data_IF_061365648998
#
_entry.id   IF_061365648998
#
_cell.length_a   1.000
_cell.length_b   1.000
_cell.length_c   1.000
_cell.angle_alpha   90.00
_cell.angle_beta   90.00
_cell.angle_gamma   90.00
#
_symmetry.space_group_name_H-M   'P 1'
#
loop_
_entity.id
_entity.type
_entity.pdbx_description
1 polymer ?
#
# COMPACT_ATOMS: atom_id res chain seq x y z
N UNK A 1 -32.04 -12.31 3.79
CA UNK A 1 -31.28 -11.20 3.40
C UNK A 1 -31.97 -10.00 3.22
N UNK A 2 -31.45 -8.95 3.35
CA UNK A 2 -32.26 -7.69 3.82
C UNK A 2 -32.29 -7.37 2.18
N UNK A 3 -33.35 -6.35 2.28
CA UNK A 3 -33.75 -6.19 0.85
C UNK A 3 -32.67 -4.90 0.03
N UNK A 4 -32.03 -4.25 0.90
CA UNK A 4 -30.96 -3.33 -0.04
C UNK A 4 -30.28 -4.14 -0.46
N UNK A 5 -29.49 -5.39 0.19
CA UNK A 5 -28.42 -5.88 -0.65
C UNK A 5 -28.68 -7.31 -1.59
N UNK A 6 -29.96 -7.86 -1.32
CA UNK A 6 -30.96 -8.17 -2.40
C UNK A 6 -31.12 -7.40 -3.91
N UNK A 7 -31.30 -6.35 -3.77
CA UNK A 7 -31.10 -5.33 -4.70
C UNK A 7 -29.37 -5.07 -5.39
N UNK A 8 -28.70 -5.03 -4.63
CA UNK A 8 -27.26 -5.05 -5.26
C UNK A 8 -26.73 -6.92 -5.58
N UNK A 9 -27.01 -7.60 -5.07
CA UNK A 9 -27.08 -9.21 -5.09
C UNK A 9 -27.59 -9.39 -6.93
N UNK A 10 -28.83 -8.95 -7.22
CA UNK A 10 -29.38 -9.04 -8.36
C UNK A 10 -28.68 -8.11 -9.44
N UNK A 11 -28.45 -7.16 -8.95
CA UNK A 11 -27.77 -6.20 -10.30
C UNK A 11 -26.42 -6.95 -10.77
N UNK A 12 -25.74 -7.19 -9.56
CA UNK A 12 -24.46 -8.27 -10.09
C UNK A 12 -24.38 -9.13 -10.75
N UNK A 13 -25.72 -10.35 -10.30
CA UNK A 13 -26.00 -11.59 -11.12
C UNK A 13 -26.77 -10.71 -12.35
N UNK A 14 -26.90 -10.49 -12.34
CA UNK A 14 -27.30 -9.43 -14.24
C UNK A 14 -26.19 -8.63 -14.82
N UNK A 15 -25.44 -8.23 -14.51
CA UNK A 15 -24.30 -7.14 -15.30
C UNK A 15 -23.07 -8.24 -15.73
N UNK A 16 -23.05 -9.11 -14.97
CA UNK A 16 -21.73 -9.99 -15.22
C UNK A 16 -22.51 -11.80 -15.53
N UNK A 17 -23.37 -11.71 -15.98
CA UNK A 17 -24.18 -13.04 -16.14
C UNK A 17 -24.11 -13.96 -15.14
N UNK A 18 -24.17 -13.99 -14.12
CA UNK A 18 -23.57 -15.17 -13.47
C UNK A 18 -25.14 -15.95 -13.01
N UNK A 19 -25.80 -16.32 -14.26
CA UNK A 19 -26.67 -17.03 -14.60
C UNK A 19 -26.68 -18.49 -14.13
N UNK A 20 -25.40 -19.52 -14.33
CA UNK A 20 -24.69 -20.37 -14.16
C UNK A 20 -23.94 -20.79 -12.40
N UNK A 21 -24.57 -19.58 -11.87
CA UNK A 21 -23.88 -19.76 -10.48
C UNK A 21 -24.91 -19.24 -9.25
N UNK A 22 -24.61 -19.82 -8.03
CA UNK A 22 -25.48 -19.08 -6.88
C UNK A 22 -24.28 -18.51 -5.94
N UNK A 23 -25.37 -17.68 -5.68
CA UNK A 23 -24.62 -16.40 -3.86
C UNK A 23 -24.36 -17.62 -2.61
N UNK A 24 -22.95 -18.29 -2.94
CA UNK A 24 -22.67 -19.00 -1.78
C UNK A 24 -22.63 -18.24 -0.03
N UNK A 25 -21.80 -16.96 -0.12
CA UNK A 25 -21.72 -16.17 0.74
C UNK A 25 -21.44 -14.70 0.44
N UNK A 26 -21.90 -13.81 1.69
CA UNK A 26 -21.83 -12.51 1.27
C UNK A 26 -21.27 -12.43 3.05
N UNK A 27 -20.52 -10.55 2.79
CA UNK A 27 -20.25 -10.08 3.90
C UNK A 27 -20.08 -8.50 3.35
N UNK A 28 -20.64 -8.10 4.54
CA UNK A 28 -20.13 -6.54 3.74
C UNK A 28 -18.74 -6.06 5.21
N UNK A 29 -18.16 -5.05 4.47
CA UNK A 29 -16.85 -4.70 5.23
C UNK A 29 -16.35 -3.63 5.48
N UNK A 30 -16.09 -2.50 5.86
CA UNK A 30 -15.46 -0.99 6.24
C UNK A 30 -13.83 -0.96 6.23
N UNK A 31 -13.82 -0.13 5.33
CA UNK A 31 -12.42 0.07 5.74
C UNK A 31 -12.18 2.08 5.44
N UNK A 32 -11.13 2.63 5.73
CA UNK A 32 -11.08 3.78 5.93
C UNK A 32 -10.03 4.19 4.40
N UNK A 33 -10.21 4.84 4.09
CA UNK A 33 -9.30 5.87 2.47
C UNK A 33 -9.05 6.60 3.38
N UNK A 34 -7.83 7.31 2.17
CA UNK A 34 -6.66 7.76 2.56
C UNK A 34 -7.07 9.70 2.65
N UNK A 35 -8.03 10.07 2.28
CA UNK A 35 -8.94 11.40 2.89
C UNK A 35 -9.63 11.21 3.96
N UNK A 36 -9.53 9.71 4.59
CA UNK A 36 -10.01 9.62 6.14
C UNK A 36 -11.39 9.41 5.96
N UNK A 37 -12.03 8.99 4.71
CA UNK A 37 -13.52 8.63 4.69
C UNK A 37 -13.43 7.42 4.85
N UNK A 38 -14.47 7.02 5.57
CA UNK A 38 -15.25 5.31 5.27
C UNK A 38 -15.90 4.75 4.02
N UNK A 39 -15.50 3.54 4.15
CA UNK A 39 -15.95 3.05 2.48
C UNK A 39 -16.49 1.87 3.06
N UNK A 40 -17.82 1.46 2.65
CA UNK A 40 -18.42 0.50 2.92
C UNK A 40 -18.93 -0.71 1.31
N UNK A 41 -17.99 -1.96 1.40
CA UNK A 41 -17.90 -2.78 0.40
C UNK A 41 -18.59 -3.93 0.54
N UNK A 42 -19.80 -4.43 -0.05
CA UNK A 42 -20.37 -5.73 -0.42
C UNK A 42 -19.62 -6.94 -0.72
N UNK A 43 -19.08 -7.72 -0.22
CA UNK A 43 -18.12 -8.66 -1.06
C UNK A 43 -19.24 -10.20 -1.11
N UNK A 44 -18.95 -10.21 -2.15
CA UNK A 44 -20.24 -11.50 -2.83
C UNK A 44 -19.03 -12.64 -3.43
N UNK A 45 -19.38 -14.12 -2.82
CA UNK A 45 -18.69 -14.63 -3.49
C UNK A 45 -19.85 -15.85 -4.24
N UNK A 46 -19.63 -16.44 -4.80
CA UNK A 46 -20.94 -17.30 -6.09
C UNK A 46 -19.94 -18.20 -6.42
N UNK A 47 -20.60 -19.26 -6.47
CA UNK A 47 -19.95 -20.80 -7.02
C UNK A 47 -20.70 -20.96 -7.77
N UNK A 48 -20.44 -21.67 -8.89
CA UNK A 48 -20.75 -22.77 -10.41
C UNK A 48 -21.61 -23.60 -10.11
N UNK A 49 -22.13 -23.68 -10.30
CA UNK A 49 -23.93 -24.01 -10.30
C UNK A 49 -23.34 -26.20 -10.79
N UNK A 50 -22.36 -26.02 -11.10
CA UNK A 50 -21.87 -27.85 -11.22
C UNK A 50 -20.53 -28.22 -10.12
N UNK A 51 -20.09 -27.32 -9.29
CA UNK A 51 -19.04 -27.77 -8.62
C UNK A 51 -20.34 -27.90 -7.27
N UNK A 52 -19.52 -29.32 -6.78
CA UNK A 52 -19.82 -29.57 -5.03
C UNK A 52 -18.53 -29.44 -3.81
N UNK A 53 -18.62 -28.37 -2.82
CA UNK A 53 -17.20 -28.21 -2.53
C UNK A 53 -17.74 -29.00 -1.28
N UNK A 54 -16.48 -29.84 -0.81
CA UNK A 54 -16.73 -30.48 0.62
C UNK A 54 -16.76 -30.14 1.61
N UNK A 55 -17.41 -30.30 2.71
CA UNK A 55 -17.40 -29.22 4.06
C UNK A 55 -16.35 -28.91 4.71
N UNK A 56 -15.11 -29.60 4.23
CA UNK A 56 -14.07 -29.56 5.04
C UNK A 56 -12.80 -28.52 4.39
N UNK A 57 -13.20 -28.47 3.03
CA UNK A 57 -12.31 -27.57 2.41
C UNK A 57 -12.86 -26.34 1.98
N UNK A 58 -12.12 -25.23 3.07
CA UNK A 58 -12.61 -23.56 3.07
C UNK A 58 -11.63 -23.42 1.93
N UNK A 59 -11.30 -23.47 0.74
CA UNK A 59 -10.67 -23.09 -0.49
C UNK A 59 -12.23 -22.39 -1.18
N UNK A 60 -11.93 -21.39 -2.11
CA UNK A 60 -13.00 -21.53 -2.90
C UNK A 60 -12.52 -22.18 -4.23
N UNK A 61 -13.57 -23.02 -4.73
CA UNK A 61 -13.37 -23.60 -5.92
C UNK A 61 -12.67 -22.91 -7.07
N UNK A 62 -12.37 -23.53 -7.98
CA UNK A 62 -12.23 -22.99 -9.30
C UNK A 62 -13.10 -22.60 -10.40
N UNK A 63 -12.82 -20.90 -10.41
CA UNK A 63 -14.13 -20.13 -11.46
C UNK A 63 -15.03 -19.65 -10.42
N UNK A 64 -15.12 -19.71 -9.74
CA UNK A 64 -15.68 -19.08 -8.05
C UNK A 64 -15.51 -17.81 -8.81
N UNK A 65 -16.33 -17.08 -8.30
CA UNK A 65 -16.57 -15.28 -8.81
C UNK A 65 -16.92 -14.60 -7.48
N UNK A 66 -15.83 -13.92 -6.81
CA UNK A 66 -15.41 -13.15 -6.07
C UNK A 66 -15.58 -11.36 -6.39
N UNK A 67 -16.39 -10.77 -6.25
CA UNK A 67 -17.28 -9.54 -6.22
C UNK A 67 -17.51 -8.62 -5.74
N UNK A 68 -16.72 -7.64 -5.83
CA UNK A 68 -16.94 -6.64 -4.40
C UNK A 68 -17.52 -5.06 -5.19
N UNK A 69 -18.54 -5.13 -4.77
CA UNK A 69 -19.00 -3.58 -4.87
C UNK A 69 -19.75 -2.27 -3.77
N UNK A 70 -19.35 -1.67 -3.87
CA UNK A 70 -19.12 -0.38 -3.20
C UNK A 70 -20.72 0.21 -3.01
N UNK A 71 -20.83 -0.17 -1.53
CA UNK A 71 -22.13 0.45 -1.13
C UNK A 71 -23.21 1.71 -1.82
N UNK A 72 -22.33 2.59 -1.62
CA UNK A 72 -22.27 3.96 -1.43
C UNK A 72 -22.52 4.54 -3.36
N UNK A 73 -21.28 3.94 -3.93
CA UNK A 73 -21.75 4.76 -5.24
C UNK A 73 -22.15 3.57 -6.22
N UNK A 74 -21.99 2.24 -5.49
CA UNK A 74 -22.54 1.10 -6.53
C UNK A 74 -21.59 0.69 -7.47
N UNK A 75 -20.40 1.46 -7.15
CA UNK A 75 -19.32 0.99 -8.01
C UNK A 75 -18.94 -0.55 -8.28
N UNK A 76 -18.17 -1.25 -9.20
CA UNK A 76 -17.80 -2.35 -8.67
C UNK A 76 -15.77 -2.13 -8.21
N UNK A 77 -15.67 -2.14 -7.35
CA UNK A 77 -13.82 -2.13 -6.91
C UNK A 77 -13.41 -3.62 -7.58
N UNK A 78 -13.91 -4.68 -7.30
CA UNK A 78 -12.96 -6.07 -7.78
C UNK A 78 -14.17 -6.72 -8.43
N UNK A 79 -13.71 -7.73 -9.40
CA UNK A 79 -14.61 -8.99 -10.33
C UNK A 79 -13.06 -10.01 -9.92
N UNK A 80 -13.58 -11.02 -9.27
CA UNK A 80 -12.13 -11.78 -9.91
C UNK A 80 -12.76 -12.95 -9.93
N UNK A 81 -12.53 -13.93 -11.25
CA UNK A 81 -12.71 -15.25 -10.94
C UNK A 81 -11.80 -16.44 -10.85
N UNK A 82 -11.50 -17.35 -9.87
CA UNK A 82 -10.74 -17.83 -9.45
C UNK A 82 -10.15 -18.93 -10.20
N UNK A 83 -8.66 -18.61 -10.29
CA UNK A 83 -7.78 -19.68 -11.46
C UNK A 83 -8.38 -18.98 -12.77
N UNK A 84 -8.65 -17.39 -13.10
CA UNK A 84 -8.91 -16.95 -14.18
C UNK A 84 -9.61 -17.82 -15.08
N UNK A 85 -10.55 -18.89 -14.68
CA UNK A 85 -11.78 -19.45 -15.34
C UNK A 85 -13.33 -18.79 -15.20
N UNK A 86 -14.14 -18.58 -15.67
CA UNK A 86 -15.34 -18.16 -16.24
C UNK A 86 -15.80 -19.52 -16.76
N UNK A 87 -17.81 -19.29 -16.34
CA UNK A 87 -18.14 -20.35 -16.27
C UNK A 87 -19.89 -19.60 -17.13
N UNK A 88 -19.80 -17.92 -17.04
CA UNK A 88 -20.52 -16.99 -17.25
C UNK A 88 -20.78 -17.41 -19.43
N UNK A 89 -22.01 -17.03 -19.30
CA UNK A 89 -22.43 -17.25 -21.26
C UNK A 89 -22.39 -16.22 -21.75
N UNK A 90 -23.01 -15.29 -20.62
CA UNK A 90 -23.69 -13.73 -21.24
C UNK A 90 -23.13 -12.56 -20.43
N UNK A 91 -21.72 -12.40 -20.03
CA UNK A 91 -21.40 -11.73 -19.22
C UNK A 91 -20.44 -10.42 -19.96
N UNK A 92 -19.72 -9.95 -19.70
CA UNK A 92 -18.79 -8.71 -19.83
C UNK A 92 -17.37 -9.75 -20.59
N UNK A 93 -17.60 -8.94 -22.12
CA UNK A 93 -16.83 -9.95 -22.98
C UNK A 93 -16.01 -8.79 -23.95
N UNK A 94 -15.00 -8.66 -24.34
CA UNK A 94 -14.42 -8.09 -25.48
C UNK A 94 -13.73 -8.72 -26.70
N UNK A 95 -14.44 -8.52 -27.99
CA UNK A 95 -13.85 -9.30 -29.05
C UNK A 95 -12.88 -8.85 -29.70
N UNK A 96 -11.69 -10.10 -30.12
CA UNK A 96 -10.72 -9.51 -30.71
C UNK A 96 -9.43 -8.97 -29.54
N UNK A 97 -9.80 -9.17 -28.04
CA UNK A 97 -8.83 -8.66 -27.27
C UNK A 97 -8.49 -6.87 -27.40
N UNK A 98 -9.38 -5.99 -27.75
CA UNK A 98 -9.46 -4.75 -28.31
C UNK A 98 -9.26 -3.93 -26.80
N UNK A 99 -7.97 -3.33 -26.93
CA UNK A 99 -7.90 -2.13 -26.06
C UNK A 99 -8.20 -1.19 -26.16
N UNK A 100 -9.17 -0.30 -27.00
CA UNK A 100 -10.12 0.75 -26.98
C UNK A 100 -11.15 0.51 -26.08
N UNK A 101 -11.43 -0.56 -27.00
CA UNK A 101 -13.00 -1.36 -26.02
C UNK A 101 -12.69 -1.65 -24.74
N UNK A 102 -11.40 -2.25 -24.37
CA UNK A 102 -11.52 -2.32 -22.74
C UNK A 102 -11.16 -0.92 -22.01
N UNK A 103 -10.82 0.30 -22.36
CA UNK A 103 -10.49 1.51 -21.98
C UNK A 103 -11.55 2.03 -21.91
N UNK A 104 -12.51 1.61 -22.71
CA UNK A 104 -14.06 2.50 -22.61
C UNK A 104 -14.97 1.84 -21.93
N UNK A 105 -14.86 0.83 -21.82
CA UNK A 105 -15.53 -0.16 -20.50
C UNK A 105 -15.12 0.47 -19.10
N UNK A 106 -13.47 0.59 -18.53
CA UNK A 106 -13.09 0.82 -17.37
C UNK A 106 -13.80 2.24 -17.67
N UNK A 107 -13.86 3.44 -18.40
CA UNK A 107 -14.16 4.55 -18.32
C UNK A 107 -15.90 4.67 -17.62
N UNK A 108 -16.71 3.57 -18.34
CA UNK A 108 -17.87 3.97 -17.88
C UNK A 108 -17.70 2.94 -16.48
N UNK A 109 -17.39 2.21 -15.85
CA UNK A 109 -17.56 1.43 -14.72
C UNK A 109 -16.79 2.09 -14.04
N UNK A 110 -15.69 3.59 -14.00
CA UNK A 110 -15.49 3.90 -13.05
C UNK A 110 -15.87 5.36 -13.14
N UNK A 111 -16.16 5.77 -14.07
CA UNK A 111 -16.50 6.94 -14.24
C UNK A 111 -15.13 8.34 -14.53
N UNK A 112 -14.34 7.58 -14.54
CA UNK A 112 -12.71 8.13 -15.07
C UNK A 112 -12.63 8.45 -16.17
N UNK A 113 -11.72 9.15 -16.51
CA UNK A 113 -11.27 9.57 -18.26
C UNK A 113 -9.90 9.18 -18.48
N UNK A 114 -9.41 8.45 -19.38
CA UNK A 114 -8.27 7.50 -19.92
C UNK A 114 -7.30 8.73 -20.21
N UNK A 115 -6.65 8.84 -20.35
CA UNK A 115 -4.89 9.40 -20.31
C UNK A 115 -5.22 11.49 -19.32
N UNK A 116 -6.35 10.87 -18.41
CA UNK A 116 -6.45 12.61 -17.69
C UNK A 116 -6.51 11.80 -15.83
N UNK A 117 -7.05 10.52 -15.96
CA UNK A 117 -7.67 10.00 -14.38
C UNK A 117 -6.11 8.53 -14.24
N UNK A 118 -6.14 8.26 -15.72
CA UNK A 118 -5.36 7.05 -15.33
C UNK A 118 -4.71 6.65 -16.65
N UNK A 119 -3.68 6.16 -16.92
CA UNK A 119 -2.81 5.90 -17.93
C UNK A 119 -2.37 4.33 -18.25
N UNK A 120 -1.73 4.04 -18.95
CA UNK A 120 -1.82 2.45 -19.62
C UNK A 120 0.41 2.49 -18.76
N UNK A 121 -0.27 1.26 -17.80
CA UNK A 121 1.00 1.27 -17.54
C UNK A 121 2.18 -0.20 -18.00
N UNK A 122 1.01 -1.19 -18.22
CA UNK A 122 1.56 -2.17 -18.47
C UNK A 122 0.45 -2.93 -19.69
N UNK A 123 0.83 -3.61 -20.88
CA UNK A 123 0.17 -4.49 -21.49
C UNK A 123 0.55 -5.66 -21.76
N UNK A 124 -0.16 -6.47 -21.74
CA UNK A 124 0.48 -8.09 -21.65
C UNK A 124 -0.72 -8.88 -22.89
N UNK A 125 -0.95 -10.10 -23.15
CA UNK A 125 -1.80 -10.74 -24.27
C UNK A 125 -3.26 -10.64 -23.04
N UNK A 126 -3.82 -10.53 -23.27
CA UNK A 126 -5.23 -10.16 -22.26
C UNK A 126 -5.00 -10.08 -21.25
N UNK A 127 -4.36 -8.83 -21.12
CA UNK A 127 -4.05 -7.84 -19.40
C UNK A 127 -3.51 -6.81 -19.82
N UNK A 128 -4.24 -5.84 -19.15
CA UNK A 128 -3.96 -4.89 -19.16
C UNK A 128 -3.59 -3.96 -17.24
N UNK A 129 -2.92 -3.25 -17.30
CA UNK A 129 -2.49 -2.57 -16.28
C UNK A 129 -2.37 -0.75 -16.35
N UNK A 130 -3.34 -0.11 -15.69
CA UNK A 130 -3.50 0.96 -15.96
C UNK A 130 -2.83 1.72 -14.63
N UNK A 131 -1.93 2.73 -13.77
CA UNK A 131 -1.73 3.98 -12.72
C UNK A 131 -2.43 5.32 -13.09
N UNK A 132 -3.02 5.47 -11.98
CA UNK A 132 -3.95 6.75 -11.84
C UNK A 132 -2.63 8.07 -12.15
N UNK A 133 -3.45 8.54 -12.66
CA UNK A 133 -2.29 10.12 -13.07
C UNK A 133 -3.56 11.60 -13.29
N UNK A 134 -3.29 12.61 -13.21
CA UNK A 134 -4.16 13.72 -13.06
C UNK A 134 -3.30 14.54 -14.42
N UNK A 135 -4.47 14.80 -15.30
CA UNK A 135 -4.20 15.39 -16.50
C UNK A 135 -2.69 14.75 -17.28
N UNK A 136 -2.67 14.06 -16.89
CA UNK A 136 -1.56 12.90 -17.30
C UNK A 136 -0.23 13.05 -16.60
N UNK A 137 0.02 13.84 -15.50
CA UNK A 137 0.84 13.86 -14.32
C UNK A 137 0.97 12.85 -13.27
N UNK A 138 1.87 11.80 -13.01
CA UNK A 138 1.51 10.61 -11.93
C UNK A 138 1.02 11.40 -11.07
N UNK A 139 0.45 10.63 -9.74
CA UNK A 139 0.09 10.94 -8.59
C UNK A 139 0.71 10.11 -7.63
N UNK A 140 1.05 10.33 -6.39
CA UNK A 140 1.31 9.35 -5.05
C UNK A 140 1.04 9.80 -4.17
N UNK A 141 0.18 8.88 -3.18
CA UNK A 141 0.30 7.32 -3.49
C UNK A 141 -0.44 7.48 -4.42
N UNK A 142 -0.29 6.14 -5.44
CA UNK A 142 -0.62 5.76 -6.96
C UNK A 142 -1.72 4.98 -6.90
N UNK A 143 -3.35 4.85 -6.99
CA UNK A 143 -3.95 4.01 -7.71
C UNK A 143 -3.88 3.39 -8.92
N UNK A 144 -4.48 2.34 -8.75
CA UNK A 144 -4.26 1.21 -10.19
C UNK A 144 -5.57 0.28 -10.53
N UNK A 145 -5.59 0.17 -12.11
CA UNK A 145 -7.17 -0.47 -12.62
C UNK A 145 -6.24 -1.80 -13.21
N UNK A 146 -6.66 -2.64 -12.82
CA UNK A 146 -5.91 -3.93 -13.60
C UNK A 146 -7.65 -4.78 -14.58
N UNK A 147 -7.00 -4.88 -15.65
CA UNK A 147 -8.54 -6.54 -16.62
C UNK A 147 -7.20 -7.03 -16.99
N UNK A 148 -8.06 -8.37 -16.67
CA UNK A 148 -7.32 -9.40 -17.44
C UNK A 148 -8.34 -10.45 -18.24
N UNK A 149 -8.58 -10.63 -18.98
CA UNK A 149 -9.20 -11.22 -19.85
C UNK A 149 -8.54 -13.12 -20.26
N UNK A 150 -9.76 -14.07 -20.53
CA UNK A 150 -9.45 -15.12 -21.00
C UNK A 150 -9.16 -15.23 -22.49
N UNK A 151 -8.95 -16.75 -22.92
CA UNK A 151 -8.87 -16.64 -24.88
C UNK A 151 -9.65 -16.47 -25.86
N UNK A 152 -10.83 -16.35 -24.79
CA UNK A 152 -12.48 -16.22 -25.41
C UNK A 152 -12.04 -14.77 -25.70
N UNK A 153 -12.06 -14.04 -24.53
CA UNK A 153 -11.95 -12.56 -24.65
C UNK A 153 -13.06 -12.46 -23.46
N UNK A 154 -13.54 -13.20 -22.34
CA UNK A 154 -14.28 -13.32 -21.56
C UNK A 154 -13.55 -12.38 -20.25
N UNK A 155 -14.24 -11.80 -19.49
CA UNK A 155 -13.45 -11.12 -18.15
C UNK A 155 -13.49 -12.24 -17.09
N UNK A 156 -12.22 -12.45 -16.76
CA UNK A 156 -11.95 -13.20 -15.71
C UNK A 156 -11.56 -12.34 -14.33
N UNK A 157 -10.49 -10.82 -14.53
CA UNK A 157 -10.06 -10.09 -13.64
C UNK A 157 -10.69 -8.67 -13.97
N UNK A 158 -11.48 -8.02 -12.78
CA UNK A 158 -10.81 -6.43 -12.83
C UNK A 158 -10.85 -6.33 -11.15
N UNK A 159 -9.65 -5.06 -11.37
CA UNK A 159 -10.05 -4.14 -9.94
C UNK A 159 -9.56 -2.64 -10.02
N UNK A 160 -10.15 -2.16 -9.21
CA UNK A 160 -9.50 -0.72 -8.96
C UNK A 160 -9.00 -0.42 -7.55
N UNK A 161 -8.00 -0.19 -7.51
CA UNK A 161 -7.47 -0.09 -6.17
C UNK A 161 -6.82 1.32 -5.87
N UNK A 162 -6.89 2.16 -4.55
CA UNK A 162 -6.29 3.18 -4.40
C UNK A 162 -7.08 4.65 -4.66
N UNK A 163 -6.83 5.80 -4.77
CA UNK A 163 -8.27 6.43 -4.81
C UNK A 163 -7.90 7.78 -6.06
N UNK A 164 -8.94 8.10 -6.74
CA UNK A 164 -8.47 8.63 -7.81
C UNK A 164 -9.43 10.17 -7.89
N UNK A 165 -8.53 11.45 -7.32
CA UNK A 165 -8.61 12.65 -7.13
C UNK A 165 -9.66 13.47 -8.09
N UNK A 166 -10.43 13.81 -7.58
CA UNK A 166 -10.67 14.62 -8.89
C UNK A 166 -10.40 16.12 -8.42
N UNK A 167 -10.67 17.17 -9.70
CA UNK A 167 -9.87 18.54 -9.68
C UNK A 167 -9.82 19.30 -9.16
N UNK A 168 -10.63 19.43 -7.99
CA UNK A 168 -10.90 19.80 -6.76
C UNK A 168 -9.72 19.85 -5.43
N UNK A 169 -9.25 18.67 -5.57
CA UNK A 169 -8.18 18.23 -4.77
C UNK A 169 -6.86 18.49 -5.13
N UNK A 170 -6.35 18.41 -6.10
CA UNK A 170 -5.49 19.09 -6.62
C UNK A 170 -5.19 20.39 -7.13
N UNK A 171 -4.42 21.59 -6.32
CA UNK A 171 -3.40 22.56 -6.15
C UNK A 171 -2.94 22.53 -7.70
N UNK A 172 -4.10 23.66 -8.39
CA UNK A 172 -3.37 23.93 -10.07
C UNK A 172 -2.27 24.85 -10.38
N UNK A 173 -1.01 24.71 -10.72
CA UNK A 173 0.30 25.27 -10.63
C UNK A 173 0.88 24.95 -11.85
N UNK A 174 1.83 25.45 -12.49
CA UNK A 174 2.70 25.41 -13.57
C UNK A 174 4.04 24.82 -13.36
N UNK A 175 4.20 23.71 -13.63
CA UNK A 175 5.72 23.02 -13.04
C UNK A 175 6.91 23.87 -13.62
N UNK A 176 7.50 24.05 -12.89
CA UNK A 176 8.89 24.84 -12.85
C UNK A 176 10.41 24.35 -12.61
N UNK A 177 10.30 22.95 -11.36
CA UNK A 177 11.57 22.75 -11.49
C UNK A 177 12.25 22.03 -12.90
N UNK A 178 13.59 22.20 -12.52
CA UNK A 178 14.67 21.55 -13.20
C UNK A 178 15.49 20.66 -12.34
N UNK A 179 16.26 20.47 -12.84
CA UNK A 179 17.53 18.96 -12.18
C UNK A 179 18.20 20.09 -11.58
N UNK A 180 18.98 20.88 -12.38
CA UNK A 180 19.77 22.30 -11.59
C UNK A 180 18.85 22.92 -10.59
N UNK A 181 18.31 23.19 -10.78
CA UNK A 181 17.04 23.84 -9.47
C UNK A 181 17.56 23.07 -8.01
N UNK A 182 17.10 21.87 -8.28
CA UNK A 182 17.16 20.80 -6.72
C UNK A 182 18.96 20.04 -7.01
N UNK A 183 19.56 20.42 -7.68
CA UNK A 183 20.60 19.37 -7.77
C UNK A 183 21.37 19.14 -6.39
N UNK A 184 21.49 20.29 -5.34
CA UNK A 184 22.06 20.24 -4.10
C UNK A 184 21.38 19.13 -3.49
N UNK A 185 19.79 19.33 -3.39
CA UNK A 185 18.77 17.99 -2.44
C UNK A 185 19.40 16.87 -3.44
N UNK A 186 19.45 16.31 -4.38
CA UNK A 186 19.58 15.33 -5.09
C UNK A 186 20.91 14.54 -4.25
N UNK A 187 22.01 15.46 -4.57
CA UNK A 187 23.74 15.50 -3.52
C UNK A 187 23.30 15.38 -2.07
N UNK A 188 22.29 15.81 -1.30
CA UNK A 188 22.11 15.64 -0.03
C UNK A 188 21.51 14.09 -0.13
N UNK A 189 20.51 13.72 -0.64
CA UNK A 189 19.70 12.20 -0.56
C UNK A 189 20.52 10.97 -1.32
N UNK A 190 21.61 11.73 -1.87
CA UNK A 190 22.75 10.38 -2.05
C UNK A 190 23.15 9.98 -0.73
N UNK A 191 22.69 8.70 -0.64
CA UNK A 191 23.61 7.86 1.26
C UNK A 191 23.88 6.77 0.58
N UNK A 192 25.34 6.31 1.09
CA UNK A 192 25.50 5.35 1.38
C UNK A 192 25.01 4.21 1.77
N UNK A 193 24.64 2.57 1.42
CA UNK A 193 23.63 2.44 2.06
C UNK A 193 23.91 0.88 1.66
N UNK A 194 23.59 -0.22 2.28
CA UNK A 194 23.96 -1.53 2.47
C UNK A 194 22.85 -2.81 1.69
N UNK A 195 22.93 -3.26 0.76
CA UNK A 195 22.16 -3.65 -0.03
C UNK A 195 22.07 -5.48 0.02
N UNK A 196 21.10 -6.11 0.32
CA UNK A 196 21.58 -7.30 -0.37
C UNK A 196 21.13 -8.43 -1.98
N UNK A 197 22.24 -8.80 -1.81
CA UNK A 197 22.19 -9.26 -2.96
C UNK A 197 22.18 -10.81 -3.13
N UNK A 198 20.86 -11.71 -3.61
CA UNK A 198 20.61 -13.16 -3.21
C UNK A 198 21.17 -13.82 -4.10
N UNK A 199 21.57 -13.19 -5.34
CA UNK A 199 22.88 -14.42 -6.11
C UNK A 199 23.90 -14.13 -5.96
N UNK A 200 24.46 -13.59 -4.74
CA UNK A 200 25.58 -13.50 -4.31
C UNK A 200 26.03 -13.74 -3.09
N UNK A 201 25.03 -14.12 -2.08
CA UNK A 201 24.95 -14.13 -1.12
C UNK A 201 25.87 -13.31 -0.26
N UNK A 202 25.79 -11.91 -0.75
CA UNK A 202 26.57 -10.59 -0.12
C UNK A 202 26.02 -9.46 -0.25
N UNK A 203 26.01 -8.41 0.99
CA UNK A 203 26.52 -7.17 1.12
C UNK A 203 26.98 -6.13 0.50
N UNK A 204 26.08 -5.52 -0.24
CA UNK A 204 27.35 -4.38 -1.09
C UNK A 204 26.43 -2.64 -0.52
N UNK A 205 28.21 -2.50 -0.16
CA UNK A 205 28.20 -0.98 0.24
C UNK A 205 27.50 -0.02 -1.60
N UNK A 206 26.34 0.76 -1.00
CA UNK A 206 26.36 1.43 -2.29
C UNK A 206 25.77 2.80 -1.94
N UNK A 207 26.50 3.63 -2.82
CA UNK A 207 25.61 5.11 -2.92
C UNK A 207 24.20 5.04 -3.60
N UNK A 208 23.21 5.62 -3.19
CA UNK A 208 22.10 5.46 -3.91
C UNK A 208 20.97 6.27 -2.99
N UNK A 209 20.21 6.55 -4.13
CA UNK A 209 19.10 7.92 -3.52
C UNK A 209 17.75 7.04 -3.30
N UNK A 210 17.55 7.62 -2.04
CA UNK A 210 15.78 7.93 -1.33
C UNK A 210 14.69 8.27 -2.29
N UNK A 211 14.01 7.53 -2.63
CA UNK A 211 13.10 8.65 -3.34
C UNK A 211 12.19 9.71 -2.47
N UNK A 212 12.31 11.02 -3.31
CA UNK A 212 11.94 12.31 -2.36
C UNK A 212 11.04 12.99 -3.63
N UNK A 213 10.35 13.94 -2.78
CA UNK A 213 9.33 14.89 -3.96
C UNK A 213 10.03 16.07 -3.43
N UNK A 214 10.22 17.02 -4.01
CA UNK A 214 10.44 18.27 -3.83
C UNK A 214 9.49 19.12 -4.15
N UNK A 215 8.68 20.36 -3.41
CA UNK A 215 7.67 20.56 -3.57
C UNK A 215 7.80 21.85 -4.89
N UNK A 216 7.03 22.41 -5.63
CA UNK A 216 7.21 22.89 -6.43
C UNK A 216 7.70 24.22 -6.47
N UNK A 217 6.94 25.03 -5.36
CA UNK A 217 7.03 26.36 -5.05
C UNK A 217 8.00 26.69 -3.74
N UNK A 218 8.72 26.22 -3.34
CA UNK A 218 9.58 25.92 -2.22
C UNK A 218 10.61 25.40 -1.90
N UNK A 219 10.95 24.73 -3.03
CA UNK A 219 12.34 23.10 -2.51
C UNK A 219 12.05 23.04 -1.57
N UNK A 220 10.85 22.73 -0.84
CA UNK A 220 10.95 22.04 0.28
C UNK A 220 10.65 20.49 0.32
N UNK A 221 11.52 19.55 0.70
CA UNK A 221 10.99 18.31 0.70
C UNK A 221 9.85 17.85 1.12
N UNK A 222 9.06 16.88 0.41
CA UNK A 222 8.23 16.26 1.69
C UNK A 222 8.86 14.62 1.02
N UNK A 223 9.17 13.99 2.31
CA UNK A 223 9.81 12.81 2.77
C UNK A 223 8.79 11.85 2.44
N UNK A 224 9.14 10.16 1.28
CA UNK A 224 8.97 9.19 1.32
C UNK A 224 8.90 8.89 2.39
N UNK A 225 7.63 8.57 3.23
CA UNK A 225 7.47 7.93 4.41
C UNK A 225 6.83 6.48 3.75
N UNK A 226 7.50 5.81 3.80
CA UNK A 226 6.64 4.30 3.52
C UNK A 226 6.25 3.66 4.47
N UNK A 227 5.65 4.31 5.37
CA UNK A 227 4.25 3.80 5.92
C UNK A 227 3.23 3.39 5.44
N UNK A 228 3.14 2.38 5.00
CA UNK A 228 2.39 1.99 4.01
C UNK A 228 1.18 2.33 4.88
N UNK A 229 -0.27 2.40 3.99
CA UNK A 229 -1.46 2.65 3.95
C UNK A 229 -1.13 4.03 4.71
N UNK A 230 -1.32 5.13 3.72
CA UNK A 230 -1.50 6.21 3.40
C UNK A 230 -3.04 6.35 4.43
N UNK A 231 -3.08 6.78 5.69
CA UNK A 231 -4.19 7.09 6.55
C UNK A 231 -3.66 8.23 7.51
N UNK A 232 -4.64 8.45 8.38
CA UNK A 232 -4.24 9.59 9.47
C UNK A 232 -3.50 8.93 10.77
N UNK A 233 -2.30 9.69 10.48
CA UNK A 233 -1.31 9.14 11.48
C UNK A 233 -0.79 10.26 12.20
N UNK A 234 -0.44 9.71 13.50
CA UNK A 234 -0.43 11.25 14.68
C UNK A 234 1.50 10.48 14.69
N UNK A 235 2.19 11.95 14.46
CA UNK A 235 4.09 11.29 14.39
C UNK A 235 3.64 11.68 16.34
N UNK A 236 4.44 10.79 16.70
CA UNK A 236 4.97 10.78 17.98
C UNK A 236 6.64 11.20 18.34
N UNK A 237 7.37 10.16 17.63
CA UNK A 237 9.34 10.43 17.61
C UNK A 237 10.06 10.57 19.29
N UNK A 238 8.95 9.37 19.92
CA UNK A 238 9.52 9.33 21.52
C UNK A 238 10.23 8.33 21.81
N UNK A 239 11.71 8.33 21.94
CA UNK A 239 11.92 7.28 22.89
C UNK A 239 11.84 6.89 24.17
N UNK A 240 11.36 4.83 24.35
CA UNK A 240 10.66 4.41 24.95
C UNK A 240 12.22 3.76 25.57
N UNK A 241 11.70 4.20 27.50
CA UNK A 241 12.65 3.82 28.13
C UNK A 241 11.88 3.14 29.12
N UNK A 242 12.81 2.32 29.95
CA UNK A 242 12.23 1.20 31.30
C UNK A 242 13.24 1.04 32.31
N UNK A 243 13.22 1.06 33.72
CA UNK A 243 13.92 0.61 34.37
C UNK A 243 13.84 -0.73 34.86
N UNK A 244 13.48 -1.80 35.18
CA UNK A 244 13.07 -3.20 35.23
C UNK A 244 12.49 -3.61 34.36
N UNK A 245 13.13 -4.65 33.59
CA UNK A 245 12.47 -5.60 32.96
C UNK A 245 11.35 -6.87 33.53
N UNK A 246 10.46 -7.27 32.52
CA UNK A 246 9.55 -7.96 33.06
C UNK A 246 9.64 -9.63 32.49
N UNK A 247 10.06 -10.63 33.59
CA UNK A 247 10.06 -12.02 33.46
C UNK A 247 9.19 -12.37 33.09
N UNK A 248 7.84 -12.28 32.44
CA UNK A 248 6.57 -13.16 31.93
C UNK A 248 6.84 -12.57 30.68
N UNK A 249 6.72 -13.48 29.76
CA UNK A 249 6.76 -13.28 28.39
C UNK A 249 4.83 -12.89 27.89
N UNK A 250 5.15 -12.07 26.94
CA UNK A 250 4.20 -11.16 25.98
C UNK A 250 3.50 -12.82 25.56
N UNK A 251 1.89 -12.72 26.07
CA UNK A 251 0.91 -14.02 25.36
C UNK A 251 0.54 -13.10 24.47
N UNK A 252 0.73 -13.64 22.88
CA UNK A 252 -0.01 -13.44 21.75
C UNK A 252 -1.58 -13.71 21.93
N UNK A 253 -2.44 -13.28 21.18
CA UNK A 253 -3.51 -13.02 21.01
C UNK A 253 -4.19 -12.81 19.88
N UNK A 254 -5.04 -13.77 19.17
CA UNK A 254 -5.51 -13.67 18.07
C UNK A 254 -6.24 -12.15 17.73
N UNK A 255 -5.84 -11.86 16.04
CA UNK A 255 -6.10 -10.54 15.87
C UNK A 255 -7.25 -11.10 15.26
N UNK A 256 -8.39 -10.16 14.55
CA UNK A 256 -9.49 -10.07 13.68
C UNK A 256 -9.25 -9.11 12.51
N UNK A 257 -8.77 -9.78 11.52
CA UNK A 257 -8.39 -8.35 10.74
C UNK A 257 -9.56 -8.25 10.07
N UNK A 258 -10.76 -8.83 9.58
CA UNK A 258 -11.75 -8.50 9.00
C UNK A 258 -13.17 -8.14 10.06
N UNK A 259 -13.16 -6.86 9.68
CA UNK A 259 -14.48 -6.12 10.45
C UNK A 259 -15.32 -6.47 9.85
N UNK A 260 -16.55 -6.93 9.60
CA UNK A 260 -17.63 -7.61 9.21
C UNK A 260 -18.63 -6.05 9.77
N UNK A 261 -19.28 -5.31 8.63
CA UNK A 261 -20.05 -4.31 8.75
C UNK A 261 -21.38 -4.67 9.17
N UNK A 262 -22.56 -4.15 9.51
CA UNK A 262 -23.82 -4.07 9.52
C UNK A 262 -24.38 -3.96 8.67
N UNK A 263 -25.66 -4.21 8.10
CA UNK A 263 -26.23 -3.41 7.21
C UNK A 263 -26.81 -2.30 7.23
N UNK A 264 -27.34 -1.63 8.75
CA UNK A 264 -27.60 -0.41 9.18
C UNK A 264 -26.30 0.50 8.96
N UNK A 265 -25.26 -0.30 9.24
CA UNK A 265 -23.74 0.69 9.61
C UNK A 265 -23.32 1.04 8.01
N UNK A 266 -23.70 0.03 6.68
CA UNK A 266 -23.40 0.13 5.53
C UNK A 266 -24.09 1.55 4.82
N UNK A 267 -25.78 1.36 5.74
CA UNK A 267 -26.60 1.90 4.46
C UNK A 267 -26.59 3.58 5.32
N UNK A 268 -26.59 3.48 6.56
CA UNK A 268 -26.09 4.60 7.12
C UNK A 268 -25.15 5.83 7.31
N UNK A 269 -24.21 5.29 6.60
CA UNK A 269 -22.44 5.47 6.46
C UNK A 269 -21.96 5.97 7.62
N UNK A 270 -22.64 5.01 8.85
CA UNK A 270 -21.62 5.05 9.55
C UNK A 270 -20.37 5.60 10.07
N UNK A 271 -19.27 6.40 10.55
CA UNK A 271 -18.15 6.62 9.94
C UNK A 271 -17.46 5.44 11.16
N UNK A 272 -16.53 4.94 10.23
CA UNK A 272 -15.54 3.92 11.22
C UNK A 272 -14.72 4.24 12.38
N UNK A 273 -14.64 3.54 13.35
CA UNK A 273 -13.78 4.28 14.43
C UNK A 273 -12.68 4.18 14.03
N UNK A 274 -12.02 4.08 12.42
CA UNK A 274 -10.73 3.79 12.86
C UNK A 274 -10.70 5.27 11.60
N UNK A 275 -11.69 6.20 11.59
CA UNK A 275 -11.52 7.64 11.04
C UNK A 275 -11.27 8.40 12.05
N UNK A 276 -11.34 8.04 13.42
CA UNK A 276 -11.22 9.10 14.22
C UNK A 276 -9.93 9.23 14.74
N UNK A 277 -9.21 10.25 15.02
CA UNK A 277 -7.87 10.59 15.17
C UNK A 277 -7.54 10.27 16.82
N UNK A 278 -6.33 9.91 16.93
CA UNK A 278 -5.79 9.00 18.40
C UNK A 278 -5.81 10.42 19.45
N UNK A 279 -6.86 10.24 20.21
CA UNK A 279 -6.59 10.94 21.11
C UNK A 279 -5.44 11.14 22.46
N UNK A 280 -5.27 12.26 23.00
CA UNK A 280 -3.95 12.41 24.08
C UNK A 280 -4.23 11.49 24.96
N UNK A 281 -5.31 11.25 25.98
CA UNK A 281 -5.68 10.45 26.52
C UNK A 281 -5.27 8.82 25.82
N UNK A 282 -5.42 7.98 25.08
CA UNK A 282 -5.55 6.65 23.94
C UNK A 282 -3.60 7.21 23.78
N UNK A 283 -3.13 8.09 23.72
CA UNK A 283 -1.63 8.10 23.04
C UNK A 283 -0.70 7.71 24.33
N UNK A 284 -1.01 8.43 25.99
CA UNK A 284 -0.83 8.32 27.03
C UNK A 284 -0.45 6.81 27.20
N UNK A 285 -2.00 6.26 26.83
CA UNK A 285 -1.96 4.71 27.33
C UNK A 285 -1.71 3.75 26.95
N UNK A 286 -1.52 4.17 25.28
CA UNK A 286 -0.38 3.75 24.28
C UNK A 286 0.92 3.41 24.38
N UNK A 287 1.59 4.54 24.91
CA UNK A 287 2.78 4.61 25.51
C UNK A 287 2.90 3.67 26.55
N UNK A 288 2.47 3.66 27.79
CA UNK A 288 2.27 2.47 28.50
C UNK A 288 2.13 1.06 28.17
N UNK A 289 1.36 0.55 27.16
CA UNK A 289 1.08 -0.77 26.31
C UNK A 289 2.29 -0.83 25.82
N UNK A 290 3.04 0.17 25.02
CA UNK A 290 4.21 -0.27 24.01
C UNK A 290 5.55 -0.43 24.84
N UNK A 291 5.57 0.33 26.40
CA UNK A 291 6.77 0.18 27.01
C UNK A 291 6.66 -1.00 27.87
N UNK A 292 5.34 -1.87 28.35
CA UNK A 292 5.13 -2.91 28.85
C UNK A 292 5.50 -3.93 28.07
N UNK A 293 4.91 -4.07 26.72
CA UNK A 293 5.33 -4.85 25.93
C UNK A 293 6.54 -5.42 25.56
N UNK A 294 7.56 -3.92 25.68
CA UNK A 294 9.08 -3.80 25.55
C UNK A 294 10.06 -4.56 26.08
N UNK A 295 9.43 -4.33 27.82
CA UNK A 295 9.52 -4.51 28.97
C UNK A 295 9.76 -6.61 29.08
N UNK A 296 8.94 -6.91 28.18
CA UNK A 296 8.26 -8.20 28.58
C UNK A 296 9.42 -8.98 27.49
N UNK A 297 9.36 -8.90 26.39
CA UNK A 297 9.93 -9.16 25.05
C UNK A 297 11.31 -8.81 24.36
N UNK A 298 11.22 -7.61 24.45
CA UNK A 298 12.88 -7.10 24.29
C UNK A 298 13.48 -6.19 25.70
N UNK A 299 13.79 -7.10 26.67
CA UNK A 299 13.85 -6.49 28.39
C UNK A 299 14.98 -5.62 28.27
N UNK A 300 16.22 -6.11 27.28
CA UNK A 300 17.46 -5.62 27.02
C UNK A 300 17.74 -4.31 25.91
N UNK A 301 16.73 -3.98 25.26
CA UNK A 301 16.52 -2.42 24.86
C UNK A 301 16.27 -1.60 24.82
N UNK A 302 16.06 -1.26 26.48
CA UNK A 302 15.34 0.07 26.90
C UNK A 302 16.54 1.09 26.57
N UNK A 303 15.50 2.41 25.62
CA UNK A 303 15.98 3.15 25.25
C UNK A 303 16.77 3.18 23.97
N UNK A 304 16.31 1.75 22.74
CA UNK A 304 16.71 1.65 21.64
C UNK A 304 15.69 1.84 20.75
N UNK A 305 14.25 1.52 21.01
CA UNK A 305 13.55 1.84 20.44
C UNK A 305 12.59 3.33 20.47
N UNK A 306 12.19 4.00 19.22
CA UNK A 306 11.50 4.98 18.95
C UNK A 306 10.14 5.02 18.43
N UNK A 307 9.01 4.98 18.98
CA UNK A 307 7.91 5.20 18.74
C UNK A 307 7.53 6.46 17.76
N UNK A 308 7.63 5.80 16.28
CA UNK A 308 7.59 6.88 15.21
C UNK A 308 6.06 7.45 15.37
N UNK A 309 5.19 6.25 15.07
CA UNK A 309 3.98 6.82 14.91
C UNK A 309 2.61 6.01 15.75
N UNK A 310 1.26 6.24 15.65
CA UNK A 310 0.17 5.63 16.23
C UNK A 310 -0.74 6.10 15.35
N UNK A 311 -1.34 4.34 14.26
CA UNK A 311 -2.65 4.98 14.07
C UNK A 311 -4.01 4.01 14.33
N UNK A 312 -4.56 4.25 13.12
CA UNK A 312 -5.72 2.98 13.46
C UNK A 312 -6.05 2.05 12.63
N UNK A 313 -6.39 1.00 12.58
CA UNK A 313 -6.46 0.07 11.44
C UNK A 313 -6.96 -1.07 11.88
N UNK A 314 -8.27 -1.86 11.11
CA UNK A 314 -9.02 -2.91 11.06
C UNK A 314 -9.59 -2.78 12.65
N UNK A 315 -9.80 -1.80 13.31
CA UNK A 315 -10.25 -1.69 14.52
C UNK A 315 -9.90 -1.56 15.62
N UNK A 316 -7.74 -2.02 15.37
CA UNK A 316 -6.90 -2.02 16.62
C UNK A 316 -6.12 -0.14 16.46
N UNK A 317 -5.82 0.08 17.06
CA UNK A 317 -4.27 1.05 17.40
C UNK A 317 -2.85 0.34 16.73
N UNK A 318 -2.40 0.94 15.74
CA UNK A 318 -0.88 -0.08 15.50
C UNK A 318 -0.08 1.24 16.19
N UNK A 319 1.29 0.50 16.56
CA UNK A 319 2.07 1.16 16.92
C UNK A 319 3.29 0.98 16.35
N UNK A 320 4.07 2.16 15.21
CA UNK A 320 5.02 1.84 14.74
C UNK A 320 6.19 1.93 15.62
N UNK A 321 7.72 1.08 15.74
CA UNK A 321 8.34 1.37 16.15
C UNK A 321 9.96 1.32 14.87
N UNK A 322 10.90 1.95 15.37
CA UNK A 322 11.91 1.84 14.95
C UNK A 322 13.33 2.23 16.05
N UNK A 323 14.59 1.28 15.90
CA UNK A 323 15.41 1.28 16.20
C UNK A 323 16.39 2.58 15.98
N UNK A 324 16.82 3.23 17.07
CA UNK A 324 17.55 4.19 17.12
C UNK A 324 18.62 4.58 16.22
N UNK A 325 19.68 3.18 16.34
CA UNK A 325 20.93 2.86 15.58
C UNK A 325 20.62 1.95 15.32
N UNK A 326 21.00 1.99 14.10
CA UNK A 326 21.29 0.41 13.27
C UNK A 326 22.34 0.74 11.88
N UNK A 327 22.55 -0.60 11.54
CA UNK A 327 23.73 -0.52 10.10
C UNK A 327 22.45 -0.07 9.05
N UNK A 328 23.26 0.97 8.48
CA UNK A 328 23.11 1.31 7.34
C UNK A 328 22.48 -0.04 6.02
N UNK A 329 21.51 -0.99 6.33
CA UNK A 329 20.98 -1.98 5.49
C UNK A 329 19.76 -0.69 4.53
N UNK A 330 19.35 -1.31 3.80
CA UNK A 330 17.96 -0.61 3.07
C UNK A 330 17.17 -1.11 3.49
N UNK A 331 17.27 -2.43 4.47
CA UNK A 331 15.68 -2.33 5.44
C UNK A 331 16.20 -2.51 6.95
N UNK A 332 15.59 -1.64 7.28
CA UNK A 332 15.60 -0.95 8.74
C UNK A 332 14.38 -2.52 9.37
N UNK A 333 15.02 -2.37 10.57
CA UNK A 333 14.12 -2.84 11.77
C UNK A 333 12.54 -2.21 11.82
N UNK A 334 11.63 -2.86 12.06
CA UNK A 334 10.37 -2.34 12.13
C UNK A 334 9.64 -3.40 12.72
N UNK A 335 9.39 -2.75 13.90
CA UNK A 335 8.24 -3.63 15.39
C UNK A 335 6.69 -2.80 14.89
N UNK A 336 5.88 -3.38 14.69
CA UNK A 336 4.35 -3.43 14.79
C UNK A 336 3.84 -3.70 16.01
N UNK A 337 3.39 -3.08 17.24
CA UNK A 337 2.96 -3.37 18.34
C UNK A 337 1.24 -3.10 18.17
N UNK A 338 0.15 -4.37 18.05
CA UNK A 338 -1.20 -4.44 17.40
C UNK A 338 -2.03 -4.04 19.03
N UNK A 339 -2.45 -2.51 19.12
CA UNK A 339 -3.15 -2.60 20.67
C UNK A 339 -4.94 -2.80 20.21
N UNK A 340 -5.59 -3.55 21.36
CA UNK A 340 -6.97 -2.65 21.42
C UNK A 340 -7.44 -1.42 21.91
N UNK A 341 -8.26 -0.99 21.05
CA UNK A 341 -8.68 0.68 21.69
C UNK A 341 -9.82 0.37 23.14
N UNK A 342 -10.12 -0.49 23.27
CA UNK A 342 -11.18 -0.99 24.26
C UNK A 342 -10.11 -1.02 25.46
N UNK A 343 -9.57 -2.21 25.46
CA UNK A 343 -9.31 -2.36 26.84
C UNK A 343 -7.48 -1.61 26.90
N UNK A 344 -6.94 -1.24 25.36
CA UNK A 344 -5.82 -0.43 25.46
C UNK A 344 -4.46 -1.65 26.37
N UNK A 345 -4.56 -2.91 25.34
CA UNK A 345 -3.80 -4.05 26.05
C UNK A 345 -2.86 -4.06 24.77
N UNK A 346 -2.23 -4.56 24.64
CA UNK A 346 -1.52 -5.17 23.33
C UNK A 346 -1.72 -6.46 23.29
N UNK A 347 -2.37 -6.70 21.77
CA UNK A 347 -3.18 -8.28 21.56
C UNK A 347 -1.47 -8.86 20.89
N UNK A 348 -1.00 -8.11 19.81
CA UNK A 348 -0.14 -8.58 18.95
C UNK A 348 0.91 -7.63 18.52
N UNK A 349 2.06 -8.56 17.61
CA UNK A 349 3.12 -7.64 17.18
C UNK A 349 3.69 -8.64 16.06
N UNK A 350 4.14 -7.80 15.42
CA UNK A 350 4.88 -7.85 14.04
C UNK A 350 6.44 -7.52 14.35
N UNK A 351 7.36 -7.67 14.03
CA UNK A 351 8.94 -7.64 13.89
C UNK A 351 9.16 -8.66 12.74
N UNK A 352 9.70 -7.18 11.78
CA UNK A 352 10.37 -8.15 10.68
C UNK A 352 11.97 -8.73 10.59
N UNK A 353 12.49 -8.29 12.25
CA UNK A 353 13.62 -9.12 12.29
C UNK A 353 13.86 -10.18 12.02
N UNK A 354 13.30 -11.43 12.05
CA UNK A 354 13.47 -12.78 11.01
C UNK A 354 13.94 -12.84 9.73
N UNK A 355 13.19 -11.94 8.64
CA UNK A 355 12.87 -11.61 7.74
C UNK A 355 14.51 -10.83 7.40
N UNK A 356 15.12 -9.64 8.80
CA UNK A 356 16.38 -9.08 8.26
C UNK A 356 17.70 -10.21 8.78
N UNK A 357 17.10 -11.07 9.74
CA UNK A 357 18.69 -12.38 9.88
C UNK A 357 18.48 -13.20 8.81
N UNK A 358 17.51 -13.20 7.98
CA UNK A 358 18.02 -13.84 6.46
C UNK A 358 19.10 -14.02 5.97
N UNK A 359 19.57 -11.84 6.52
CA UNK A 359 21.00 -11.41 5.80
C UNK A 359 22.43 -11.76 6.66
N UNK A 360 22.12 -12.58 7.69
CA UNK A 360 23.26 -12.77 8.59
C UNK A 360 24.32 -13.65 7.99
N UNK A 361 24.19 -14.40 7.20
CA UNK A 361 24.89 -15.83 6.67
C UNK A 361 25.29 -14.83 5.06
N UNK A 362 24.99 -13.71 5.27
CA UNK A 362 25.64 -13.13 3.87
C UNK A 362 27.25 -12.47 4.09
N UNK A 363 27.79 -12.54 3.56
CA UNK A 363 29.13 -12.04 2.93
C UNK A 363 28.73 -10.49 3.75
N UNK A 364 30.01 -10.13 4.58
CA UNK A 364 29.60 -8.76 4.95
C UNK A 364 29.96 -7.31 3.56
N UNK A 365 29.73 -6.10 3.66
CA UNK A 365 30.21 -5.64 2.67
C UNK A 365 31.63 -5.28 2.21
N UNK A 366 32.16 -4.81 1.42
CA UNK A 366 33.48 -5.14 1.04
C UNK A 366 33.82 -2.99 1.98
N UNK A 367 35.07 -3.09 2.29
CA UNK A 367 35.80 -1.91 2.21
C UNK A 367 35.43 -0.52 1.20
N UNK A 368 34.47 0.51 1.83
CA UNK A 368 34.32 1.59 1.24
C UNK A 368 35.68 2.44 0.22
N UNK A 369 35.62 2.54 -0.43
CA UNK A 369 37.55 3.15 -1.35
C UNK A 369 36.97 4.76 -1.94
N UNK A 370 35.89 4.51 -2.28
CA UNK A 370 35.47 5.95 -3.24
C UNK A 370 34.53 6.77 -2.00
N UNK A 371 34.48 7.99 -2.08
CA UNK A 371 33.76 9.18 -1.77
C UNK A 371 32.40 9.45 -2.29
N UNK A 372 31.67 9.59 -1.56
CA UNK A 372 30.23 10.07 -1.57
C UNK A 372 30.35 11.31 -2.54
N UNK A 373 31.07 12.32 -2.82
CA UNK A 373 31.65 13.35 -4.34
C UNK A 373 31.53 12.41 -5.48
N UNK A 374 32.36 11.52 -5.62
CA UNK A 374 32.88 10.82 -6.09
C UNK A 374 31.79 9.23 -7.05
N UNK A 375 31.02 9.41 -6.12
CA UNK A 375 29.81 8.73 -6.15
C UNK A 375 28.74 9.51 -7.38
N UNK A 376 28.85 10.53 -6.67
CA UNK A 376 28.00 11.30 -7.45
C UNK A 376 28.16 12.20 -8.66
N UNK A 377 29.66 12.27 -9.20
CA UNK A 377 29.99 12.58 -10.18
C UNK A 377 29.52 11.68 -11.03
N UNK A 378 29.77 10.58 -10.85
CA UNK A 378 29.05 9.42 -11.72
C UNK A 378 28.26 8.83 -12.21
N UNK A 379 27.38 9.57 -11.54
CA UNK A 379 25.87 9.09 -11.42
C UNK A 379 24.80 10.17 -11.96
N UNK A 380 25.28 11.20 -11.67
CA UNK A 380 24.51 12.56 -11.90
C UNK A 380 23.82 12.78 -13.02
N UNK A 381 24.34 12.58 -14.37
CA UNK A 381 23.25 12.37 -15.62
C UNK A 381 22.80 11.43 -15.54
N UNK A 382 22.57 10.49 -14.60
CA UNK A 382 21.39 9.30 -14.69
C UNK A 382 20.27 9.80 -13.42
N UNK A 383 20.71 10.42 -12.64
CA UNK A 383 19.06 11.43 -11.79
C UNK A 383 18.37 11.73 -12.96
N UNK A 384 17.03 11.78 -12.45
CA UNK A 384 15.75 12.08 -13.55
C UNK A 384 14.56 13.10 -12.54
N UNK A 385 14.34 13.78 -13.04
CA UNK A 385 13.46 15.10 -12.29
C UNK A 385 12.05 14.84 -13.11
N UNK A 386 11.11 13.99 -12.59
CA UNK A 386 9.69 13.75 -13.08
C UNK A 386 8.56 14.71 -12.49
N UNK A 387 7.76 15.07 -12.88
CA UNK A 387 6.60 15.69 -12.32
C UNK A 387 5.62 14.63 -11.93
N UNK A 388 5.36 14.98 -10.55
CA UNK A 388 3.83 14.42 -9.83
C UNK A 388 3.23 15.05 -8.90
N UNK A 389 1.70 14.67 -8.50
CA UNK A 389 1.51 15.18 -7.51
C UNK A 389 1.52 14.38 -6.39
N UNK A 390 1.66 15.24 -5.50
CA UNK A 390 1.66 14.84 -3.88
C UNK A 390 1.00 14.60 -3.03
N UNK A 391 -0.19 13.74 -2.63
CA UNK A 391 -1.28 14.32 -1.35
C UNK A 391 -0.31 14.69 0.05
N UNK A 392 -0.57 15.83 0.30
CA UNK A 392 0.39 16.63 1.28
C UNK A 392 -1.11 16.65 2.46
N UNK A 393 -0.92 15.60 3.20
CA UNK A 393 -1.60 15.40 4.32
C UNK A 393 -1.73 17.19 5.11
N UNK A 394 -0.82 17.79 5.41
CA UNK A 394 -0.84 18.80 6.40
C UNK A 394 -1.53 20.00 5.58
N UNK A 395 -1.91 20.00 4.53
CA UNK A 395 -2.94 20.96 3.43
C UNK A 395 -4.13 20.27 2.95
N UNK A 396 -4.08 19.00 3.08
CA UNK A 396 -5.37 18.09 2.78
C UNK A 396 -5.53 18.31 1.40
N UNK A 397 -4.36 18.31 -0.18
CA UNK A 397 -4.38 18.00 -1.03
C UNK A 397 -3.40 17.83 -1.59
N UNK A 398 -3.73 17.75 -2.85
CA UNK A 398 -2.37 17.13 -3.75
C UNK A 398 -2.12 18.54 -4.91
N UNK A 399 -0.44 18.24 -3.92
CA UNK A 399 0.50 19.49 -4.81
C UNK A 399 1.49 18.98 -5.68
N UNK A 400 1.78 19.84 -6.61
CA UNK A 400 3.21 19.43 -7.69
C UNK A 400 4.53 19.65 -7.19
N UNK A 401 5.03 18.62 -7.21
CA UNK A 401 6.35 18.05 -6.88
C UNK A 401 7.22 17.89 -8.71
N UNK A 402 8.18 17.97 -7.89
CA UNK A 402 9.72 17.19 -8.49
C UNK A 402 9.64 15.96 -7.47
N UNK A 403 9.28 14.53 -8.64
CA UNK A 403 10.25 13.49 -7.73
C UNK A 403 11.64 13.14 -8.23
N UNK A 404 12.64 13.11 -7.35
CA UNK A 404 14.17 12.88 -7.56
C UNK A 404 14.18 11.45 -7.44
N UNK A 405 14.68 10.51 -8.88
CA UNK A 405 14.88 9.30 -8.84
C UNK A 405 16.45 9.01 -9.33
N UNK A 406 16.51 8.48 -9.19
CA UNK A 406 17.50 7.17 -9.71
C UNK A 406 18.03 5.79 -9.73
N UNK A 407 17.55 5.04 -10.70
CA UNK A 407 17.40 3.84 -10.89
C UNK A 407 18.68 3.04 -10.35
N UNK A 408 20.53 3.61 -10.39
CA UNK A 408 21.31 3.72 -10.75
C UNK A 408 21.68 4.11 -9.09
N UNK A 409 22.67 2.75 -8.62
CA UNK A 409 23.69 3.02 -7.66
C UNK A 409 25.25 3.55 -8.20
N UNK A 410 26.02 3.72 -7.23
CA UNK A 410 27.36 3.29 -7.41
C UNK A 410 28.12 2.44 -6.27
N UNK A 411 28.91 1.11 -6.73
CA UNK A 411 29.29 0.26 -5.77
C UNK A 411 30.54 1.19 -4.91
N UNK A 412 30.50 1.36 -3.35
CA UNK A 412 31.35 1.97 -2.67
C UNK A 412 32.84 1.55 -2.63
N UNK A 413 32.90 0.16 -3.17
CA UNK A 413 33.70 -0.51 -3.25
C UNK A 413 34.90 -0.45 -3.94
N UNK A 414 34.56 -0.10 -5.45
CA UNK A 414 35.01 -0.52 -6.58
C UNK A 414 34.86 0.84 -7.48
N UNK A 415 33.53 1.36 -7.21
CA UNK A 415 33.02 2.78 -8.21
C UNK A 415 32.36 2.36 -9.32
N UNK A 416 31.51 1.03 -9.37
CA UNK A 416 30.92 0.64 -10.61
C UNK A 416 29.63 0.72 -10.46
N UNK A 417 29.62 1.24 -11.52
CA UNK A 417 27.47 1.91 -11.48
C UNK A 417 26.86 0.88 -11.16
N UNK A 418 26.19 0.73 -10.88
CA UNK A 418 25.00 -0.94 -10.63
C UNK A 418 23.49 -0.53 -10.77
N UNK A 419 23.23 -1.43 -11.57
CA UNK A 419 21.60 -0.64 -11.42
C UNK A 419 20.79 -1.49 -10.15
N UNK A 420 20.06 -0.92 -9.23
CA UNK A 420 19.60 -1.45 -8.22
C UNK A 420 18.32 -2.32 -8.19
N UNK A 421 17.84 -2.25 -9.18
CA UNK A 421 16.86 -3.70 -9.68
C UNK A 421 17.54 -5.11 -9.79
N UNK A 422 18.83 -5.17 -9.94
CA UNK A 422 20.02 -6.12 -9.85
C UNK A 422 20.42 -6.52 -8.78
N UNK A 423 20.37 -6.14 -7.71
CA UNK A 423 20.95 -6.22 -6.10
C UNK A 423 19.80 -6.65 -5.60
#
# INVERSE_FOLDING_TARGET
MDRRITELVNLTKTKFGLDNYFLQRHSLRRNVNIFNETIYTLSMEWFPNHVTVPEDDDSNPEGTAVIDINVTTRKYESVIFVMGKTYVNNGVTFAGLDRNDMIKWIERETGLTYGKQFQLHKEEEGRLLFNECMDGIAVSPSGSIEIKLDNEGRLTFFSVLGQFPSKEMVKAEKYTLTFESVEHLAKEQLKLVEFPSFEQEKLFPVYAVEEVYVANENTSLISFEFIEDVRSYQKIGETIHWDEPVDKPFDRKEVHWLEEATVEQAFTLEPSPDSFPITKVEKEKCLLTVRELLRQDYPKDTGKWILKTLHRENGYINAILRMSNQTNRVFKRKLVIIIDPKSFQAVNYVDNKPMLEMFDHFSPPEEVTITREEAYEKIKDKFEINPYYVYDFDCEQYVLCGKIDCEYGVNGSNGEIVALGDL
#
